data_IF_103431700973
#
_entry.id   IF_103431700973
#
_cell.length_a   1.000
_cell.length_b   1.000
_cell.length_c   1.000
_cell.angle_alpha   90.00
_cell.angle_beta   90.00
_cell.angle_gamma   90.00
#
_symmetry.space_group_name_H-M   'P 1'
#
loop_
_entity.id
_entity.type
_entity.pdbx_description
1 polymer ?
#
# COMPACT_ATOMS: atom_id res chain seq x y z
N UNK A 1 -9.19 -16.50 0.82
CA UNK A 1 -7.90 -16.36 0.01
C UNK A 1 -8.07 -16.77 -0.76
N UNK A 2 -7.06 -16.35 -2.69
CA UNK A 2 -7.28 -17.05 -3.74
C UNK A 2 -5.93 -17.41 -3.56
N UNK A 3 -5.04 -18.39 -4.37
CA UNK A 3 -3.75 -19.38 -4.84
C UNK A 3 -2.98 -18.06 -5.62
N UNK A 4 -3.59 -17.43 -6.68
CA UNK A 4 -3.17 -16.75 -7.66
C UNK A 4 -3.93 -15.14 -7.74
N UNK A 5 -2.94 -14.37 -7.57
CA UNK A 5 -3.91 -12.89 -7.43
C UNK A 5 -4.83 -12.72 -8.43
N UNK A 6 -4.32 -12.92 -9.63
CA UNK A 6 -5.17 -12.92 -11.04
C UNK A 6 -6.55 -13.11 -10.61
N UNK A 7 -6.57 -14.71 -10.28
CA UNK A 7 -7.77 -15.05 -9.85
C UNK A 7 -8.64 -14.27 -8.46
N UNK A 8 -8.69 -13.12 -8.14
CA UNK A 8 -9.15 -12.54 -7.34
C UNK A 8 -10.48 -11.83 -7.69
N UNK A 9 -11.38 -12.18 -7.75
CA UNK A 9 -12.51 -11.49 -8.45
C UNK A 9 -12.94 -10.11 -8.32
N UNK A 10 -12.54 -9.36 -6.97
CA UNK A 10 -12.54 -7.76 -6.51
C UNK A 10 -11.45 -7.04 -7.33
N UNK A 11 -10.63 -7.52 -7.96
CA UNK A 11 -8.98 -6.88 -8.60
C UNK A 11 -9.29 -6.81 -9.70
N UNK A 12 -8.52 -5.76 -10.13
CA UNK A 12 -8.22 -5.56 -11.52
C UNK A 12 -6.99 -6.64 -11.99
N UNK A 13 -6.66 -7.35 -11.86
CA UNK A 13 -5.57 -8.45 -11.47
C UNK A 13 -6.26 -8.94 -12.67
N UNK A 14 -6.95 -9.33 -12.65
CA UNK A 14 -7.39 -10.35 -14.09
C UNK A 14 -7.11 -9.78 -15.17
N UNK A 15 -7.75 -8.23 -15.36
CA UNK A 15 -7.81 -7.25 -16.46
C UNK A 15 -5.82 -6.73 -16.98
N UNK A 16 -5.58 -6.38 -16.01
CA UNK A 16 -3.79 -6.60 -16.54
C UNK A 16 -2.94 -7.23 -16.70
N UNK A 17 -3.43 -9.06 -16.39
CA UNK A 17 -2.87 -10.04 -16.86
C UNK A 17 -3.72 -10.09 -18.23
N UNK A 18 -4.59 -9.88 -18.89
CA UNK A 18 -5.11 -10.04 -20.08
C UNK A 18 -5.96 -11.53 -20.04
N UNK A 19 -6.65 -11.63 -19.01
CA UNK A 19 -7.26 -13.08 -18.85
C UNK A 19 -8.81 -12.49 -19.00
N UNK A 20 -9.20 -10.95 -18.82
CA UNK A 20 -10.72 -10.67 -18.71
C UNK A 20 -10.48 -9.13 -19.29
N UNK A 21 -11.68 -8.59 -19.96
CA UNK A 21 -11.61 -6.97 -20.72
C UNK A 21 -12.56 -6.69 -18.79
N UNK A 22 -12.32 -5.29 -18.71
CA UNK A 22 -12.63 -4.71 -17.68
C UNK A 22 -13.14 -3.48 -17.96
N UNK A 23 -14.65 -2.72 -18.53
CA UNK A 23 -14.88 -1.45 -18.77
C UNK A 23 -14.74 -0.67 -17.54
N UNK A 24 -14.23 -1.15 -16.07
CA UNK A 24 -14.30 -0.10 -15.68
C UNK A 24 -13.03 0.70 -15.68
N UNK A 25 -11.87 -0.26 -16.14
CA UNK A 25 -10.61 0.17 -16.30
C UNK A 25 -10.60 1.55 -16.88
N UNK A 26 -9.53 2.50 -16.54
CA UNK A 26 -9.67 3.66 -17.53
C UNK A 26 -9.23 3.72 -18.34
N UNK A 27 -9.44 4.30 -19.75
CA UNK A 27 -9.08 4.64 -21.53
C UNK A 27 -8.33 5.48 -21.13
N UNK A 28 -7.92 6.55 -20.38
CA UNK A 28 -6.57 7.32 -20.11
C UNK A 28 -5.72 7.10 -20.53
N UNK A 29 -5.20 7.72 -21.82
CA UNK A 29 -3.70 6.94 -22.32
C UNK A 29 -2.68 7.51 -21.51
N UNK A 30 -2.36 8.19 -20.35
CA UNK A 30 -1.39 8.23 -19.75
C UNK A 30 -1.25 7.16 -18.66
N UNK A 31 -2.78 7.01 -17.89
CA UNK A 31 -2.59 5.93 -17.10
C UNK A 31 -1.92 4.62 -17.45
N UNK A 32 -2.75 4.34 -19.14
CA UNK A 32 -2.47 3.18 -19.87
C UNK A 32 -1.34 2.99 -19.98
N UNK A 33 -0.29 3.81 -20.26
CA UNK A 33 1.35 3.84 -20.51
C UNK A 33 1.72 2.99 -19.21
N UNK A 34 1.37 3.69 -18.12
CA UNK A 34 2.39 3.67 -16.79
C UNK A 34 1.92 1.97 -16.66
N UNK A 35 0.17 1.79 -16.47
CA UNK A 35 -0.01 -0.02 -15.92
C UNK A 35 0.90 -0.93 -17.30
N UNK A 36 1.03 -0.37 -18.62
CA UNK A 36 1.28 -1.18 -19.63
C UNK A 36 3.54 -1.49 -19.25
N UNK A 37 3.65 -0.17 -18.75
CA UNK A 37 5.25 -0.29 -18.53
C UNK A 37 5.72 -1.40 -16.97
N UNK A 38 4.54 -2.10 -16.34
CA UNK A 38 5.18 -3.30 -15.26
C UNK A 38 5.56 -4.46 -16.31
N UNK A 39 5.21 -4.21 -17.89
CA UNK A 39 5.15 -5.77 -18.54
C UNK A 39 4.17 -6.87 -18.13
N UNK A 40 5.20 -7.77 -17.83
CA UNK A 40 4.55 -8.89 -17.14
C UNK A 40 3.79 -8.62 -16.20
N UNK A 41 2.58 -8.76 -15.85
CA UNK A 41 1.90 -8.70 -14.67
C UNK A 41 1.47 -9.93 -13.80
N UNK A 42 1.58 -11.08 -14.19
CA UNK A 42 1.42 -12.81 -13.54
C UNK A 42 2.57 -12.70 -13.30
N UNK A 43 3.38 -12.50 -13.44
CA UNK A 43 5.04 -13.19 -12.84
C UNK A 43 5.31 -11.73 -11.89
N UNK A 44 5.48 -10.73 -11.94
CA UNK A 44 5.09 -9.15 -11.15
C UNK A 44 4.55 -9.57 -10.17
N UNK A 45 3.51 -9.83 -9.75
CA UNK A 45 2.13 -10.31 -8.92
C UNK A 45 2.71 -11.70 -8.07
N UNK A 46 3.62 -12.32 -8.80
CA UNK A 46 3.70 -13.67 -8.32
C UNK A 46 5.11 -13.35 -7.49
N UNK A 47 5.59 -12.28 -7.43
CA UNK A 47 6.81 -12.03 -6.37
C UNK A 47 6.65 -12.21 -4.84
N UNK A 48 7.62 -12.45 -4.35
CA UNK A 48 7.55 -12.61 -2.56
C UNK A 48 7.63 -11.18 -2.00
N UNK A 49 6.51 -10.42 -1.26
CA UNK A 49 6.86 -9.69 -0.82
C UNK A 49 8.03 -10.37 0.47
N UNK A 50 8.65 -9.18 0.89
CA UNK A 50 9.61 -9.37 2.16
C UNK A 50 8.44 -9.64 3.95
N UNK A 51 8.93 -10.24 4.26
CA UNK A 51 7.62 -10.58 5.42
C UNK A 51 8.02 -9.42 6.46
N UNK A 52 9.25 -8.41 6.62
CA UNK A 52 9.18 -7.61 7.41
C UNK A 52 8.49 -6.32 6.95
N UNK A 53 8.80 -5.97 5.26
CA UNK A 53 7.90 -5.13 5.28
C UNK A 53 6.12 -5.51 5.54
N UNK A 54 5.61 -6.53 5.05
CA UNK A 54 4.16 -7.34 5.65
C UNK A 54 4.11 -6.56 7.00
N UNK A 55 4.67 -7.07 7.61
CA UNK A 55 4.48 -7.18 9.00
C UNK A 55 4.76 -5.59 9.37
N UNK A 56 5.39 -4.66 8.99
CA UNK A 56 4.95 -3.13 9.11
C UNK A 56 4.17 -2.61 8.87
N UNK A 57 3.55 -2.70 7.08
CA UNK A 57 2.31 -2.12 6.62
C UNK A 57 1.02 -2.38 7.60
N UNK A 58 1.11 -3.95 7.66
CA UNK A 58 -0.54 -4.23 8.16
C UNK A 58 -0.73 -3.68 9.48
N UNK A 59 0.58 -3.73 10.51
CA UNK A 59 0.79 -2.92 11.56
C UNK A 59 -0.07 -1.16 11.52
N UNK A 60 1.00 -0.73 10.60
CA UNK A 60 0.05 0.75 10.22
C UNK A 60 -1.30 0.19 9.45
N UNK A 61 -1.43 -0.02 8.89
CA UNK A 61 -3.20 -0.23 7.95
C UNK A 61 -4.00 -0.48 9.57
N UNK A 62 -3.65 -1.67 10.80
CA UNK A 62 -4.19 -1.52 11.64
C UNK A 62 -4.62 -0.65 12.36
N UNK A 63 -4.02 0.35 12.49
CA UNK A 63 -4.15 1.14 13.37
C UNK A 63 -4.54 2.69 12.09
N UNK A 64 -4.77 2.60 11.51
CA UNK A 64 -5.41 3.79 10.28
C UNK A 64 -3.99 4.56 10.18
N UNK A 65 -2.92 4.27 10.50
CA UNK A 65 -1.52 4.99 10.03
C UNK A 65 -1.01 4.99 8.57
N UNK A 66 -0.16 6.42 8.28
CA UNK A 66 0.23 6.03 7.09
C UNK A 66 1.81 5.32 7.03
N UNK A 67 2.25 4.38 5.94
CA UNK A 67 3.31 3.80 5.53
C UNK A 67 4.03 4.38 4.82
N UNK A 68 5.23 4.75 5.04
CA UNK A 68 6.25 5.41 3.85
C UNK A 68 7.04 6.17 4.90
N UNK A 69 8.16 6.94 3.66
CA UNK A 69 9.35 7.32 4.20
C UNK A 69 8.79 8.99 5.07
N UNK A 70 10.04 9.17 6.53
CA UNK A 70 9.69 10.11 7.11
C UNK A 70 9.63 11.17 6.50
N UNK A 71 10.08 11.79 5.58
CA UNK A 71 10.12 13.07 4.84
C UNK A 71 7.98 13.08 4.35
N UNK A 72 8.32 12.07 4.27
CA UNK A 72 6.43 11.74 3.91
C UNK A 72 5.57 12.30 5.21
N UNK A 73 5.70 11.28 5.58
CA UNK A 73 5.05 11.59 7.05
C UNK A 73 4.91 12.29 7.83
N UNK A 74 5.71 13.66 7.60
CA UNK A 74 6.01 14.59 8.32
C UNK A 74 5.69 15.75 7.07
N UNK A 75 5.40 15.26 6.38
CA UNK A 75 4.69 16.36 5.47
C UNK A 75 3.00 16.19 5.62
N UNK A 76 2.45 15.16 5.62
CA UNK A 76 1.28 14.41 6.05
C UNK A 76 0.62 14.88 7.51
N UNK A 77 1.55 14.77 8.82
CA UNK A 77 1.21 15.30 9.89
C UNK A 77 1.28 16.99 9.84
N UNK A 78 2.14 17.47 8.90
CA UNK A 78 1.49 19.32 8.70
C UNK A 78 0.71 19.83 8.40
N UNK A 79 0.21 19.07 7.31
CA UNK A 79 -1.35 18.91 6.61
C UNK A 79 -2.20 18.65 7.40
N UNK A 80 -2.43 17.65 7.65
CA UNK A 80 -3.26 17.26 8.79
C UNK A 80 -3.50 17.79 10.31
N UNK A 81 -2.57 18.35 10.65
CA UNK A 81 -2.61 19.24 11.64
C UNK A 81 -2.31 18.14 12.87
N UNK A 82 -2.05 16.92 13.23
CA UNK A 82 -2.41 15.86 13.99
C UNK A 82 -0.65 14.96 13.86
N UNK A 83 -0.56 14.17 14.92
CA UNK A 83 0.64 13.03 14.44
C UNK A 83 0.19 11.72 13.86
N UNK A 84 0.74 11.45 13.04
CA UNK A 84 0.59 10.17 12.28
C UNK A 84 1.80 9.45 12.26
N UNK A 85 2.04 9.15 13.47
CA UNK A 85 3.53 8.32 13.46
C UNK A 85 3.16 7.01 14.59
N UNK A 86 3.59 6.02 14.63
CA UNK A 86 3.47 4.55 15.20
C UNK A 86 4.07 5.67 16.74
N UNK A 87 3.22 5.28 17.59
CA UNK A 87 3.51 5.63 19.45
C UNK A 87 3.47 4.35 19.73
N UNK A 88 4.92 4.48 20.60
CA UNK A 88 4.97 3.31 21.74
C UNK A 88 3.57 3.00 22.50
N UNK A 89 3.36 1.64 22.62
CA UNK A 89 2.28 1.25 23.70
C UNK A 89 2.60 1.70 24.92
N UNK A 90 1.22 1.86 25.32
CA UNK A 90 1.23 2.53 26.71
C UNK A 90 1.23 4.03 27.19
N UNK A 91 1.34 4.38 28.30
CA UNK A 91 1.38 5.47 29.22
C UNK A 91 2.46 6.02 28.22
N UNK A 92 3.02 7.61 27.89
CA UNK A 92 4.33 8.00 27.94
C UNK A 92 4.78 8.52 29.61
N UNK A 93 6.12 7.78 29.31
CA UNK A 93 7.03 7.73 30.80
C UNK A 93 6.64 9.48 31.30
N UNK A 94 6.89 9.13 32.59
CA UNK A 94 7.05 10.43 33.24
C UNK A 94 8.21 10.94 33.08
N UNK A 95 8.22 12.16 32.41
CA UNK A 95 9.44 12.70 32.56
C UNK A 95 9.42 14.05 33.66
N UNK A 96 10.64 13.50 34.22
CA UNK A 96 10.65 14.65 35.61
C UNK A 96 11.53 15.98 34.92
N UNK A 97 11.15 16.79 35.41
CA UNK A 97 11.46 18.13 35.49
C UNK A 97 12.26 18.21 36.39
N UNK A 98 14.08 18.88 36.25
CA UNK A 98 14.83 18.98 37.28
C UNK A 98 14.58 20.04 37.27
#
# INVERSE_FOLDING_TARGET
>A
MVRRAQNYRWSSAAAHCGLKEDAVLTSDREWSRQLKSVGDWSTWLAERERPQQLTVLRGHVERGLPCGAERFIRRLERRAGQMLRLRARGRPKKVEWE
#
